data_IF_935796095043
#
_entry.id   IF_935796095043
#
_cell.length_a   1.000
_cell.length_b   1.000
_cell.length_c   1.000
_cell.angle_alpha   90.00
_cell.angle_beta   90.00
_cell.angle_gamma   90.00
#
_symmetry.space_group_name_H-M   'P 1'
#
loop_
_entity.id
_entity.type
_entity.pdbx_description
1 polymer ?
#
# COMPACT_ATOMS: atom_id res chain seq x y z
N UNK A 1 24.58 -74.36 -21.13
CA UNK A 1 24.84 -72.75 -21.54
C UNK A 1 23.83 -72.49 -20.03
N UNK A 2 24.16 -72.71 -19.14
CA UNK A 2 26.07 -71.83 -18.35
C UNK A 2 25.25 -70.66 -17.39
N UNK A 3 25.41 -71.24 -16.22
CA UNK A 3 25.92 -70.70 -14.72
C UNK A 3 26.20 -69.24 -14.69
N UNK A 4 26.36 -68.56 -13.24
CA UNK A 4 26.25 -68.86 -12.28
C UNK A 4 26.71 -67.89 -11.57
N UNK A 5 26.04 -67.25 -10.50
CA UNK A 5 26.90 -67.03 -8.96
C UNK A 5 26.88 -65.39 -8.95
N UNK A 6 26.84 -65.12 -7.38
CA UNK A 6 27.04 -63.63 -6.84
C UNK A 6 28.00 -63.62 -6.26
N UNK A 7 28.76 -62.31 -5.82
CA UNK A 7 29.71 -61.96 -5.50
C UNK A 7 31.07 -60.50 -5.58
N UNK A 8 30.30 -59.55 -4.92
CA UNK A 8 31.65 -58.50 -4.22
C UNK A 8 33.10 -58.19 -4.95
N UNK A 9 33.43 -56.43 -5.49
CA UNK A 9 33.93 -56.25 -4.02
C UNK A 9 34.04 -54.81 -4.74
N UNK A 10 33.92 -53.94 -4.49
CA UNK A 10 35.17 -52.71 -3.70
C UNK A 10 35.88 -51.82 -4.66
N UNK A 11 35.69 -50.21 -5.23
CA UNK A 11 36.08 -49.53 -4.50
C UNK A 11 35.95 -48.18 -5.37
N UNK A 12 36.07 -46.91 -4.75
CA UNK A 12 36.81 -45.50 -4.90
C UNK A 12 36.38 -44.82 -6.09
N UNK A 13 35.71 -43.58 -5.38
CA UNK A 13 35.88 -41.73 -5.35
C UNK A 13 36.08 -41.57 -6.66
N UNK A 14 35.19 -40.81 -7.10
CA UNK A 14 35.42 -39.36 -7.03
C UNK A 14 33.97 -38.57 -7.25
N UNK A 15 34.32 -37.48 -6.23
CA UNK A 15 33.25 -36.43 -5.90
C UNK A 15 33.19 -35.45 -7.11
N UNK A 16 32.02 -35.05 -7.33
CA UNK A 16 31.57 -33.56 -7.75
C UNK A 16 30.05 -33.38 -7.60
N UNK A 17 29.70 -32.59 -6.50
CA UNK A 17 28.16 -32.15 -6.26
C UNK A 17 27.67 -31.22 -7.54
N UNK A 18 26.43 -31.42 -7.71
CA UNK A 18 25.64 -30.22 -7.96
C UNK A 18 24.29 -30.42 -6.99
N UNK A 19 24.60 -29.55 -5.98
CA UNK A 19 23.47 -29.66 -5.28
C UNK A 19 22.54 -28.36 -5.87
N UNK A 20 21.90 -29.02 -6.79
CA UNK A 20 20.68 -27.97 -7.39
C UNK A 20 19.57 -28.05 -6.46
N UNK A 21 19.51 -27.46 -4.86
CA UNK A 21 18.34 -27.53 -4.05
C UNK A 21 18.17 -26.41 -4.79
N UNK A 22 16.62 -26.51 -5.54
CA UNK A 22 15.67 -26.24 -6.22
C UNK A 22 14.78 -25.47 -4.11
N UNK A 23 15.56 -24.32 -3.85
CA UNK A 23 14.77 -24.11 -2.55
C UNK A 23 12.94 -23.45 -2.95
N UNK A 24 12.47 -24.17 -2.69
CA UNK A 24 10.66 -24.55 -2.81
C UNK A 24 10.29 -23.44 -1.84
N UNK A 25 10.20 -22.61 -3.09
CA UNK A 25 9.33 -20.97 -2.50
C UNK A 25 8.24 -21.53 -1.61
N UNK A 26 8.13 -22.12 -0.40
CA UNK A 26 6.77 -21.76 0.79
C UNK A 26 7.57 -20.63 1.56
N UNK A 27 5.89 -20.15 1.07
CA UNK A 27 5.77 -18.33 1.78
C UNK A 27 5.55 -18.58 3.43
N UNK A 28 6.35 -19.40 4.19
CA UNK A 28 5.91 -19.23 5.39
C UNK A 28 7.18 -18.62 5.84
N UNK A 29 5.92 -17.30 5.97
CA UNK A 29 6.53 -15.58 6.64
C UNK A 29 7.57 -15.45 7.76
N UNK A 30 8.37 -15.07 7.54
CA UNK A 30 9.65 -14.56 8.53
C UNK A 30 9.11 -13.55 9.08
N UNK A 31 9.20 -13.72 10.58
CA UNK A 31 8.41 -12.93 11.54
C UNK A 31 9.50 -11.63 11.92
N UNK A 32 9.23 -11.12 12.22
CA UNK A 32 9.75 -9.49 12.57
C UNK A 32 10.34 -9.37 13.58
N UNK A 33 12.13 -9.90 13.56
CA UNK A 33 12.83 -9.59 14.62
C UNK A 33 13.95 -9.00 15.06
N UNK A 34 14.11 -8.32 16.05
CA UNK A 34 15.22 -7.13 16.41
C UNK A 34 16.00 -7.09 15.25
N UNK A 35 16.77 -8.35 14.81
CA UNK A 35 17.71 -9.01 13.81
C UNK A 35 17.14 -8.49 12.36
N UNK A 36 16.25 -8.56 12.20
CA UNK A 36 15.48 -8.98 11.39
C UNK A 36 14.94 -7.55 10.70
N UNK A 37 14.66 -6.65 11.54
CA UNK A 37 14.15 -5.80 11.00
C UNK A 37 14.19 -4.94 10.50
N UNK A 38 15.80 -4.51 10.59
CA UNK A 38 16.77 -3.88 9.79
C UNK A 38 16.78 -4.12 7.63
N UNK A 39 16.81 -5.89 7.94
CA UNK A 39 17.30 -6.23 6.69
C UNK A 39 15.89 -6.69 6.10
N UNK A 40 14.78 -6.45 6.16
CA UNK A 40 13.14 -6.56 5.87
C UNK A 40 12.85 -5.11 5.85
N UNK A 41 13.41 -4.06 6.17
CA UNK A 41 13.07 -2.69 6.00
C UNK A 41 13.29 -2.68 4.82
N UNK A 42 14.49 -3.00 4.67
CA UNK A 42 15.73 -2.62 3.37
C UNK A 42 15.44 -3.42 1.88
N UNK A 43 14.83 -4.72 2.49
CA UNK A 43 14.23 -5.60 1.32
C UNK A 43 12.91 -5.21 0.85
N UNK A 44 12.62 -4.08 1.28
CA UNK A 44 10.71 -3.75 0.74
C UNK A 44 10.62 -3.61 -0.43
N UNK A 45 10.71 -4.53 -1.79
CA UNK A 45 10.83 -4.03 -2.71
C UNK A 45 12.40 -4.51 -3.63
N UNK A 46 13.26 -4.46 -3.10
CA UNK A 46 14.15 -5.02 -3.50
C UNK A 46 14.91 -6.72 -3.45
N UNK A 47 15.10 -6.97 -4.98
CA UNK A 47 15.68 -7.93 -4.87
C UNK A 47 17.23 -7.73 -5.03
N UNK A 48 17.95 -8.19 -3.80
CA UNK A 48 19.22 -7.71 -4.01
C UNK A 48 20.38 -8.97 -4.77
N UNK A 49 20.89 -8.61 -5.34
CA UNK A 49 22.03 -9.01 -5.94
C UNK A 49 23.45 -8.43 -5.10
N UNK A 50 24.56 -8.63 -4.44
CA UNK A 50 25.53 -7.96 -4.26
C UNK A 50 26.89 -8.43 -5.82
N UNK A 51 26.25 -7.30 -6.37
CA UNK A 51 27.41 -7.57 -8.13
C UNK A 51 28.25 -6.57 -7.51
N UNK A 52 29.63 -6.90 -7.63
CA UNK A 52 30.94 -6.42 -7.17
C UNK A 52 31.46 -5.91 -8.35
N UNK A 53 31.11 -5.20 -8.98
CA UNK A 53 31.89 -4.04 -9.76
C UNK A 53 30.74 -3.18 -10.89
N UNK A 54 30.07 -2.02 -10.15
CA UNK A 54 29.63 -1.18 -10.81
C UNK A 54 30.35 0.21 -10.56
N UNK A 55 30.68 0.79 -11.56
CA UNK A 55 31.49 2.43 -11.70
C UNK A 55 31.12 3.71 -11.64
N UNK A 56 29.77 3.72 -11.56
CA UNK A 56 29.03 4.64 -11.31
C UNK A 56 27.39 4.36 -11.13
N UNK A 57 26.45 4.76 -10.59
CA UNK A 57 25.59 4.29 -10.01
C UNK A 57 24.38 5.66 -9.23
N UNK A 58 23.23 5.72 -9.08
CA UNK A 58 22.75 6.91 -8.48
C UNK A 58 21.69 6.13 -7.83
N UNK A 59 21.40 7.26 -6.83
CA UNK A 59 20.22 6.66 -5.36
C UNK A 59 19.50 7.90 -5.40
N UNK A 60 18.24 7.76 -5.60
CA UNK A 60 16.94 8.44 -6.50
C UNK A 60 15.95 7.42 -5.14
N UNK A 61 15.44 8.70 -4.51
CA UNK A 61 13.46 7.83 -3.57
C UNK A 61 12.35 8.19 -4.62
N UNK A 62 12.78 8.69 -5.66
CA UNK A 62 11.39 9.29 -7.07
C UNK A 62 11.00 7.96 -7.82
N UNK A 63 10.10 6.94 -7.63
CA UNK A 63 10.04 5.51 -8.34
C UNK A 63 9.56 6.31 -9.56
N UNK A 64 9.35 7.16 -9.86
CA UNK A 64 9.65 7.95 -11.65
C UNK A 64 10.59 8.13 -12.31
N UNK A 65 12.01 8.66 -11.78
CA UNK A 65 12.82 8.33 -11.99
C UNK A 65 13.55 6.95 -12.20
N UNK A 66 13.69 6.05 -11.07
CA UNK A 66 14.22 4.79 -10.52
C UNK A 66 13.56 4.13 -12.02
N UNK A 67 12.08 4.46 -12.52
CA UNK A 67 11.83 3.38 -13.86
C UNK A 67 12.50 3.99 -15.02
N UNK A 68 13.08 5.37 -15.04
CA UNK A 68 13.59 5.61 -16.07
C UNK A 68 15.15 5.14 -16.38
N UNK A 69 15.46 5.46 -14.92
CA UNK A 69 17.52 4.75 -14.70
C UNK A 69 17.22 3.33 -15.37
N UNK A 70 16.24 2.53 -14.87
CA UNK A 70 16.29 0.70 -15.26
C UNK A 70 16.54 0.89 -16.41
N UNK A 71 15.62 1.53 -17.17
CA UNK A 71 15.19 1.32 -18.69
C UNK A 71 16.70 1.84 -19.33
N UNK A 72 17.49 2.98 -18.77
CA UNK A 72 18.63 3.03 -19.37
C UNK A 72 19.54 2.24 -19.17
N UNK A 73 19.69 1.48 -18.71
CA UNK A 73 20.27 0.31 -18.22
C UNK A 73 21.56 1.25 -17.08
N UNK A 74 21.44 2.13 -16.90
CA UNK A 74 21.58 2.67 -15.29
C UNK A 74 21.41 1.59 -14.00
N UNK A 75 22.61 2.01 -13.45
CA UNK A 75 23.26 1.18 -11.70
C UNK A 75 22.06 2.35 -11.42
N UNK A 76 21.11 1.56 -10.38
CA UNK A 76 20.47 2.49 -9.47
C UNK A 76 20.66 1.54 -8.38
N UNK A 77 20.85 2.11 -7.13
CA UNK A 77 21.16 1.90 -5.94
C UNK A 77 20.20 2.46 -4.74
N UNK A 78 19.37 1.84 -3.72
CA UNK A 78 18.67 2.32 -2.98
C UNK A 78 19.53 3.10 -1.60
N UNK A 79 18.82 3.62 -1.14
CA UNK A 79 19.62 4.82 0.12
C UNK A 79 20.05 3.58 1.28
N UNK A 80 20.25 2.51 0.71
CA UNK A 80 21.52 0.95 2.04
C UNK A 80 22.26 0.83 0.92
N UNK A 81 22.48 1.29 -0.26
CA UNK A 81 23.38 0.50 -1.07
C UNK A 81 22.92 -0.57 -1.84
N UNK A 82 22.18 -1.34 -1.73
CA UNK A 82 21.48 -2.35 -2.41
C UNK A 82 21.22 -1.90 -3.69
N UNK A 83 21.57 -2.68 -5.17
CA UNK A 83 21.13 -2.15 -6.27
C UNK A 83 19.54 -2.94 -6.48
N UNK A 84 18.87 -2.35 -7.31
CA UNK A 84 17.56 -2.18 -7.58
C UNK A 84 17.69 -3.14 -8.61
N UNK A 85 16.92 -3.96 -9.60
CA UNK A 85 16.92 -5.23 -10.35
C UNK A 85 15.29 -4.36 -10.82
N UNK A 86 14.78 -4.87 -10.10
CA UNK A 86 12.79 -4.45 -10.73
C UNK A 86 12.43 -3.63 -9.60
N UNK A 87 11.52 -2.61 -10.11
CA UNK A 87 10.71 -2.87 -9.57
C UNK A 87 9.33 -2.62 -10.06
N UNK A 88 8.63 -2.64 -8.67
CA UNK A 88 6.72 -3.02 -8.52
C UNK A 88 6.08 -1.99 -8.83
N UNK A 89 5.50 -1.73 -9.87
CA UNK A 89 4.67 -0.36 -10.66
C UNK A 89 3.41 -0.71 -10.45
N UNK A 90 3.05 1.08 -9.81
CA UNK A 90 1.46 0.62 -10.07
C UNK A 90 1.11 1.53 -10.74
N UNK A 91 -0.36 1.25 -11.81
CA UNK A 91 -0.84 2.38 -12.25
C UNK A 91 -2.80 2.22 -11.75
N UNK A 92 -3.32 3.78 -11.80
CA UNK A 92 -4.88 3.34 -11.84
C UNK A 92 -5.14 2.85 -12.95
N UNK A 93 -5.92 2.10 -12.98
CA UNK A 93 -7.18 1.61 -14.05
C UNK A 93 -8.81 2.07 -13.63
N UNK A 94 -8.94 2.50 -15.13
CA UNK A 94 -10.98 2.85 -14.74
C UNK A 94 -11.60 1.36 -15.14
N UNK A 95 -12.63 0.94 -14.34
CA UNK A 95 -13.64 -0.18 -14.31
C UNK A 95 -14.50 -0.03 -15.55
N UNK A 96 -14.66 1.36 -15.68
CA UNK A 96 -15.86 1.83 -17.02
C UNK A 96 -15.32 1.81 -18.48
N UNK A 97 -14.57 2.92 -18.62
CA UNK A 97 -13.86 3.25 -19.29
C UNK A 97 -12.44 3.20 -19.90
N UNK A 98 -12.24 1.85 -18.91
CA UNK A 98 -10.83 0.95 -18.81
C UNK A 98 -9.51 1.94 -19.15
N UNK A 99 -9.61 3.56 -19.17
CA UNK A 99 -8.77 4.58 -19.05
C UNK A 99 -7.29 4.32 -18.14
N UNK A 100 -6.33 4.41 -18.32
CA UNK A 100 -4.91 4.11 -17.23
C UNK A 100 -4.74 5.58 -17.23
N UNK A 101 -4.62 5.91 -15.79
CA UNK A 101 -4.10 7.42 -15.09
C UNK A 101 -2.77 7.02 -14.49
N UNK A 102 -1.69 7.70 -14.73
CA UNK A 102 0.02 7.15 -13.57
C UNK A 102 -0.28 8.16 -12.15
N UNK A 103 -1.24 8.90 -12.55
CA UNK A 103 -1.60 10.24 -11.17
C UNK A 103 -2.51 9.28 -10.02
N UNK A 104 -1.55 8.66 -8.97
CA UNK A 104 -2.08 7.95 -8.22
C UNK A 104 -2.88 8.66 -6.72
N UNK A 105 -3.14 9.80 -6.91
CA UNK A 105 -3.75 10.61 -5.86
C UNK A 105 -5.29 10.57 -6.40
N UNK A 106 -5.17 10.22 -7.63
CA UNK A 106 -7.10 10.98 -7.88
C UNK A 106 -7.74 9.43 -7.66
N UNK A 107 -8.94 9.95 -7.21
CA UNK A 107 -9.86 9.40 -6.97
C UNK A 107 -11.25 8.78 -7.89
N UNK A 108 -11.55 9.75 -8.56
CA UNK A 108 -12.34 10.09 -10.11
C UNK A 108 -11.65 9.64 -11.03
N UNK A 109 -12.00 9.02 -12.38
CA UNK A 109 -11.30 8.68 -13.10
C UNK A 109 -11.24 10.37 -14.32
N UNK A 110 -10.31 10.71 -14.70
CA UNK A 110 -10.09 11.96 -15.05
C UNK A 110 -10.93 11.58 -16.72
N UNK A 111 -11.09 10.76 -17.60
CA UNK A 111 -11.66 10.34 -18.53
C UNK A 111 -13.60 10.19 -18.66
N UNK A 112 -13.93 9.55 -16.97
CA UNK A 112 -15.50 9.70 -17.32
C UNK A 112 -15.67 9.83 -15.84
N UNK A 113 -15.08 10.29 -15.07
CA UNK A 113 -15.73 11.14 -13.80
C UNK A 113 -16.13 10.10 -13.02
N UNK A 114 -15.73 8.65 -13.27
CA UNK A 114 -16.76 8.02 -12.09
C UNK A 114 -15.95 7.45 -11.18
N UNK A 115 -16.58 7.25 -10.09
CA UNK A 115 -15.13 6.69 -8.91
C UNK A 115 -15.06 5.28 -8.74
N UNK A 116 -14.29 4.90 -10.40
CA UNK A 116 -14.07 3.92 -11.00
C UNK A 116 -12.49 3.35 -10.57
N UNK A 117 -11.55 3.83 -10.07
CA UNK A 117 -10.37 3.74 -10.25
C UNK A 117 -10.05 3.00 -9.48
N UNK A 118 -9.36 1.81 -9.76
CA UNK A 118 -8.64 0.29 -9.09
C UNK A 118 -6.99 0.69 -9.18
N UNK A 119 -6.22 -0.02 -8.19
CA UNK A 119 -5.01 -0.01 -8.48
C UNK A 119 -4.56 -1.60 -9.17
N UNK A 120 -3.87 -1.18 -10.22
CA UNK A 120 -3.41 -2.41 -10.47
C UNK A 120 -1.76 -2.48 -11.00
N UNK A 121 -1.19 -3.42 -10.37
CA UNK A 121 0.56 -4.13 -10.70
C UNK A 121 0.76 -4.01 -12.33
N UNK A 122 2.03 -3.29 -12.66
CA UNK A 122 2.31 -3.38 -14.15
C UNK A 122 3.74 -3.48 -14.13
N UNK A 123 3.90 -4.33 -15.43
CA UNK A 123 5.58 -5.08 -15.35
C UNK A 123 5.44 -4.62 -16.70
N UNK A 124 6.87 -3.59 -17.27
CA UNK A 124 7.46 -3.04 -18.10
C UNK A 124 8.56 -3.57 -18.79
N UNK A 125 8.18 -4.48 -19.96
CA UNK A 125 8.98 -5.73 -20.97
C UNK A 125 10.68 -4.77 -21.12
N UNK A 126 11.29 -5.46 -21.29
CA UNK A 126 12.04 -5.21 -22.35
C UNK A 126 12.39 -4.58 -23.73
N UNK A 127 11.00 -4.71 -24.46
CA UNK A 127 10.58 -4.11 -25.54
C UNK A 127 10.19 -2.29 -25.55
N UNK A 128 9.57 -2.31 -24.05
CA UNK A 128 9.12 -1.14 -23.50
C UNK A 128 7.70 -1.51 -23.64
N UNK A 129 7.01 -2.28 -23.70
CA UNK A 129 5.43 -2.79 -23.39
C UNK A 129 5.24 -2.97 -22.29
N UNK A 130 4.25 -2.13 -21.52
CA UNK A 130 3.41 -2.12 -20.49
C UNK A 130 2.60 -3.57 -20.18
N UNK A 131 3.08 -4.71 -19.54
CA UNK A 131 2.06 -5.59 -19.42
C UNK A 131 1.19 -5.12 -18.13
N UNK A 132 -0.15 -5.26 -17.41
CA UNK A 132 -1.47 -4.89 -17.10
C UNK A 132 -1.16 -6.89 -16.12
N UNK A 133 -1.27 -6.83 -14.91
CA UNK A 133 -1.50 -7.70 -13.57
C UNK A 133 -2.98 -7.47 -13.30
N UNK A 134 -4.28 -7.88 -14.13
CA UNK A 134 -5.18 -7.37 -12.93
C UNK A 134 -6.26 -8.77 -12.69
N UNK A 135 -6.42 -8.22 -11.42
CA UNK A 135 -7.24 -8.86 -10.83
C UNK A 135 -8.72 -9.29 -11.35
N UNK A 136 -9.27 -9.90 -11.87
CA UNK A 136 -10.66 -10.19 -12.75
C UNK A 136 -11.58 -10.60 -11.40
N UNK A 137 -11.49 -11.38 -10.48
CA UNK A 137 -12.47 -11.98 -9.18
C UNK A 137 -12.66 -10.57 -8.66
N UNK A 138 -11.75 -9.79 -8.11
CA UNK A 138 -12.23 -8.66 -7.74
C UNK A 138 -13.07 -7.81 -8.01
N UNK A 139 -12.85 -7.71 -9.50
CA UNK A 139 -13.95 -6.77 -10.25
C UNK A 139 -15.21 -7.40 -10.72
N UNK A 140 -15.76 -8.25 -10.28
CA UNK A 140 -17.10 -9.46 -10.87
C UNK A 140 -17.83 -8.69 -9.67
N UNK A 141 -16.94 -7.96 -8.30
CA UNK A 141 -18.03 -7.70 -7.42
C UNK A 141 -18.67 -6.89 -7.63
N UNK A 142 -19.91 -6.12 -7.34
CA UNK A 142 -21.06 -5.14 -7.37
C UNK A 142 -21.42 -4.81 -6.16
N UNK A 143 -20.87 -5.32 -4.96
CA UNK A 143 -21.51 -5.44 -3.58
C UNK A 143 -21.21 -4.07 -2.86
N UNK A 144 -22.18 -3.12 -2.59
CA UNK A 144 -22.08 -2.09 -1.77
C UNK A 144 -21.78 -0.84 -2.53
N UNK A 145 -21.69 -1.10 -4.00
CA UNK A 145 -22.15 0.32 -4.75
C UNK A 145 -23.34 0.68 -5.01
N UNK A 146 -24.14 -0.28 -5.08
CA UNK A 146 -25.54 0.62 -5.18
C UNK A 146 -26.51 0.34 -3.55
N UNK A 147 -26.78 1.73 -3.02
CA UNK A 147 -27.23 1.64 -1.97
C UNK A 147 -27.98 3.74 -1.78
N UNK A 148 -29.16 3.47 -1.16
CA UNK A 148 -29.96 4.82 -1.02
C UNK A 148 -28.92 6.01 -0.85
N UNK A 149 -29.00 7.04 -1.59
CA UNK A 149 -28.31 8.38 -1.33
C UNK A 149 -29.19 9.07 -0.23
N UNK A 150 -28.58 9.87 0.94
CA UNK A 150 -29.90 11.37 1.40
C UNK A 150 -30.23 11.65 -0.03
N UNK A 151 -31.21 12.40 0.57
CA UNK A 151 -31.67 14.16 -0.06
C UNK A 151 -30.58 14.94 -0.51
N UNK A 152 -30.46 15.49 -1.20
CA UNK A 152 -29.46 16.82 -1.46
C UNK A 152 -30.00 17.66 -0.98
N UNK A 153 -28.82 18.19 0.23
CA UNK A 153 -28.89 19.37 0.75
C UNK A 153 -28.08 20.42 0.97
N UNK A 154 -28.29 21.54 0.74
CA UNK A 154 -27.90 22.67 0.57
C UNK A 154 -27.25 23.72 2.12
N UNK A 155 -26.59 24.70 2.32
CA UNK A 155 -26.29 25.14 3.66
C UNK A 155 -24.77 24.76 3.99
N UNK A 156 -24.65 25.83 4.91
CA UNK A 156 -22.87 26.05 5.62
C UNK A 156 -22.18 24.94 5.92
N UNK A 157 -23.49 23.57 6.34
CA UNK A 157 -22.94 22.56 7.03
C UNK A 157 -23.09 21.60 6.28
N UNK A 158 -23.85 21.40 5.50
CA UNK A 158 -24.07 20.11 4.43
C UNK A 158 -23.16 19.17 3.98
N UNK A 159 -23.48 17.68 4.93
CA UNK A 159 -22.36 16.74 4.63
C UNK A 159 -23.18 15.62 4.35
N UNK A 160 -22.83 15.69 2.71
CA UNK A 160 -22.74 14.55 1.73
C UNK A 160 -21.96 13.82 0.78
N UNK A 161 -22.08 12.97 0.37
CA UNK A 161 -20.86 11.57 -0.03
C UNK A 161 -20.54 12.85 -1.70
N UNK A 162 -19.16 12.47 -1.43
CA UNK A 162 -18.83 13.18 -3.04
C UNK A 162 -19.09 12.38 -4.53
N UNK A 163 -19.70 12.40 -5.48
CA UNK A 163 -20.21 11.54 -6.39
C UNK A 163 -18.70 11.89 -7.46
N UNK A 164 -18.53 13.35 -7.91
CA UNK A 164 -17.98 13.77 -8.53
C UNK A 164 -16.38 14.15 -8.08
N UNK A 165 -15.71 14.51 -9.09
CA UNK A 165 -14.37 15.42 -8.37
C UNK A 165 -14.44 16.93 -8.50
N UNK A 166 -14.94 17.49 -8.83
CA UNK A 166 -15.22 19.25 -9.08
C UNK A 166 -16.59 19.58 -8.25
N UNK A 167 -16.79 18.31 -7.36
CA UNK A 167 -18.31 18.95 -6.39
C UNK A 167 -18.22 19.86 -5.19
N UNK A 168 -18.86 20.99 -5.38
CA UNK A 168 -19.12 21.64 -4.67
C UNK A 168 -18.91 21.59 -3.04
N UNK A 169 -18.30 21.50 -2.29
CA UNK A 169 -17.81 21.02 -0.42
C UNK A 169 -17.93 22.30 0.48
N UNK A 170 -18.83 22.79 0.98
CA UNK A 170 -18.78 23.92 1.95
C UNK A 170 -17.09 23.45 2.50
N UNK A 171 -17.20 24.97 3.29
CA UNK A 171 -15.76 25.00 3.72
C UNK A 171 -15.91 24.95 5.09
N UNK A 172 -15.77 23.32 5.86
CA UNK A 172 -15.69 23.23 7.13
C UNK A 172 -14.19 22.79 7.78
N UNK A 173 -13.20 23.95 7.61
CA UNK A 173 -12.30 23.18 8.46
C UNK A 173 -11.74 23.62 9.51
N UNK A 174 -11.33 22.70 10.31
CA UNK A 174 -11.58 22.41 11.35
C UNK A 174 -10.34 23.82 11.83
N UNK A 175 -10.69 24.08 12.80
CA UNK A 175 -9.61 25.38 13.72
C UNK A 175 -8.62 25.02 13.92
N UNK A 176 -7.74 25.66 13.65
CA UNK A 176 -6.40 25.22 13.75
C UNK A 176 -5.89 25.48 15.59
N UNK A 177 -5.76 24.44 15.72
CA UNK A 177 -5.20 24.41 17.54
C UNK A 177 -3.96 23.75 16.91
N UNK A 178 -2.85 24.05 17.75
CA UNK A 178 -1.78 23.76 17.52
C UNK A 178 -1.58 22.68 18.22
N UNK A 179 -2.06 21.12 17.39
CA UNK A 179 -1.78 20.12 17.56
C UNK A 179 -0.19 19.70 17.00
N UNK A 180 0.80 20.02 17.84
CA UNK A 180 1.81 19.49 17.00
C UNK A 180 2.21 18.56 17.22
N UNK A 181 2.05 17.84 15.78
CA UNK A 181 1.78 16.22 15.65
C UNK A 181 2.83 15.53 16.01
N UNK A 182 3.85 15.84 16.38
CA UNK A 182 5.05 14.83 17.41
C UNK A 182 4.85 15.58 18.57
N UNK A 183 3.88 15.57 19.73
CA UNK A 183 3.97 15.67 20.92
C UNK A 183 2.95 14.76 21.42
N UNK A 184 2.04 14.19 21.03
CA UNK A 184 0.81 13.44 21.25
C UNK A 184 1.41 11.84 20.85
N UNK A 185 3.00 11.54 20.74
CA UNK A 185 3.48 10.21 21.15
C UNK A 185 3.77 10.04 22.05
N UNK A 186 3.33 8.63 22.46
CA UNK A 186 4.10 8.02 23.68
C UNK A 186 5.67 7.84 23.96
N UNK A 187 6.13 8.22 23.01
CA UNK A 187 7.99 8.38 22.85
C UNK A 187 8.22 9.52 22.58
N UNK A 188 7.12 10.72 22.82
CA UNK A 188 7.88 12.17 23.50
C UNK A 188 8.48 12.47 24.35
N UNK A 189 9.39 12.99 24.89
CA UNK A 189 9.95 13.83 25.92
C UNK A 189 9.13 14.51 26.54
N UNK A 190 8.28 14.13 27.29
CA UNK A 190 7.44 14.47 27.80
C UNK A 190 7.85 14.70 29.27
N UNK A 191 8.02 15.29 30.00
CA UNK A 191 8.64 15.66 31.65
C UNK A 191 7.48 15.63 32.03
N UNK A 192 7.22 14.49 33.10
CA UNK A 192 6.63 13.83 33.92
C UNK A 192 5.62 15.09 35.02
N UNK A 193 5.55 15.96 34.66
CA UNK A 193 5.38 17.07 35.01
C UNK A 193 3.95 17.56 33.91
N UNK A 194 4.02 17.17 33.04
CA UNK A 194 3.11 17.68 31.85
C UNK A 194 1.47 17.27 32.05
N UNK A 195 0.95 16.82 33.04
CA UNK A 195 -0.26 16.56 33.84
C UNK A 195 -1.45 17.58 33.53
N UNK A 196 -1.02 18.12 32.15
CA UNK A 196 -2.40 19.12 31.73
C UNK A 196 -2.40 19.64 30.25
N UNK A 197 -2.76 18.55 29.44
CA UNK A 197 -2.98 18.81 27.89
C UNK A 197 -3.80 18.15 27.48
N UNK A 198 -5.01 17.53 28.28
CA UNK A 198 -6.06 17.46 27.97
C UNK A 198 -7.13 18.30 27.24
N UNK A 199 -7.02 19.63 27.28
CA UNK A 199 -8.46 20.47 27.68
C UNK A 199 -8.56 21.26 26.93
N UNK A 200 -7.95 21.53 25.57
CA UNK A 200 -8.06 22.85 24.20
C UNK A 200 -8.86 22.08 23.19
N UNK A 201 -9.93 21.16 23.37
CA UNK A 201 -10.09 20.73 21.71
C UNK A 201 -11.63 21.17 21.82
N UNK A 202 -12.32 21.55 22.93
CA UNK A 202 -13.69 21.24 23.44
C UNK A 202 -14.48 22.99 22.87
N UNK A 203 -13.53 24.06 22.65
CA UNK A 203 -14.28 25.19 22.36
C UNK A 203 -14.63 25.93 21.50
N UNK A 204 -14.25 25.09 20.27
CA UNK A 204 -13.97 25.62 18.81
C UNK A 204 -15.60 25.04 18.19
N UNK A 205 -16.05 26.24 17.49
CA UNK A 205 -17.31 25.63 16.87
C UNK A 205 -17.78 24.61 15.81
N UNK A 206 -16.25 24.03 14.90
CA UNK A 206 -15.71 23.24 14.53
C UNK A 206 -16.02 21.62 15.52
N UNK A 207 -15.56 21.69 16.65
CA UNK A 207 -15.91 20.40 17.44
C UNK A 207 -16.64 20.20 17.89
N UNK A 208 -18.01 21.04 17.96
CA UNK A 208 -19.34 21.07 18.13
C UNK A 208 -20.32 20.28 16.84
N UNK A 209 -19.61 20.84 15.66
CA UNK A 209 -20.33 20.04 14.42
C UNK A 209 -19.29 18.88 14.00
N UNK A 210 -18.39 18.13 15.20
CA UNK A 210 -18.30 17.12 15.11
C UNK A 210 -16.89 16.51 13.53
N UNK A 211 -16.23 17.66 13.20
CA UNK A 211 -15.22 17.51 12.11
C UNK A 211 -14.12 17.08 12.43
N UNK A 212 -14.23 16.00 11.73
CA UNK A 212 -12.90 15.06 12.01
C UNK A 212 -11.81 15.64 10.71
N UNK A 213 -10.78 15.38 10.90
CA UNK A 213 -9.39 15.11 9.73
C UNK A 213 -10.12 14.59 8.79
N UNK A 214 -9.54 14.80 7.34
CA UNK A 214 -10.16 14.37 6.09
C UNK A 214 -9.19 12.43 6.13
N UNK A 215 -8.98 12.14 7.26
CA UNK A 215 -7.70 10.96 6.98
C UNK A 215 -8.93 9.95 6.60
N UNK A 216 -9.05 9.23 5.83
CA UNK A 216 -9.31 8.43 5.09
C UNK A 216 -9.92 6.92 5.75
N UNK A 217 -10.96 7.61 6.53
CA UNK A 217 -11.51 6.19 7.27
C UNK A 217 -12.00 5.09 5.88
N UNK A 218 -11.33 3.90 6.17
CA UNK A 218 -12.18 3.03 5.17
C UNK A 218 -13.60 2.72 5.40
N UNK A 219 -14.62 3.88 4.85
CA UNK A 219 -16.13 3.44 5.32
C UNK A 219 -16.30 2.07 4.71
N UNK A 220 -17.40 1.23 5.58
CA UNK A 220 -17.65 -0.05 5.47
C UNK A 220 -18.52 0.06 4.16
N UNK A 221 -19.21 -1.00 3.82
CA UNK A 221 -20.44 -0.97 2.86
C UNK A 221 -21.71 -0.42 3.37
N UNK A 222 -22.24 0.66 2.92
CA UNK A 222 -23.06 1.17 3.46
C UNK A 222 -24.45 0.24 3.46
N UNK A 223 -24.49 -1.07 2.95
CA UNK A 223 -25.29 -2.12 3.24
C UNK A 223 -25.70 -3.35 3.92
N UNK A 224 -24.45 -3.12 5.29
CA UNK A 224 -24.12 -4.21 6.15
C UNK A 224 -24.73 -3.62 7.11
N UNK A 225 -25.53 -4.26 8.30
CA UNK A 225 -26.12 -3.86 9.53
C UNK A 225 -24.92 -3.75 10.49
N UNK A 226 -24.47 -2.39 11.12
CA UNK A 226 -24.32 -2.21 12.08
C UNK A 226 -24.44 -2.45 13.18
N UNK A 227 -24.15 -3.21 14.26
CA UNK A 227 -24.73 -3.46 15.38
C UNK A 227 -25.03 -2.04 16.12
N UNK A 228 -26.27 -1.86 16.12
CA UNK A 228 -26.21 0.04 16.79
C UNK A 228 -26.16 -0.52 18.11
N UNK A 229 -25.18 0.64 18.96
CA UNK A 229 -25.16 0.37 20.56
C UNK A 229 -26.75 0.22 21.16
N UNK A 230 -26.94 -0.04 21.75
CA UNK A 230 -28.27 -0.72 22.59
C UNK A 230 -28.68 1.22 23.33
N UNK A 231 -29.18 1.94 22.90
CA UNK A 231 -29.91 3.11 23.76
C UNK A 231 -30.48 2.82 24.37
N UNK A 232 -29.82 2.62 26.07
CA UNK A 232 -30.36 2.07 27.15
C UNK A 232 -31.76 2.84 27.32
N UNK A 233 -33.05 1.85 27.43
CA UNK A 233 -34.19 2.62 27.78
C UNK A 233 -34.08 3.57 28.86
N UNK A 234 -34.34 4.73 28.97
CA UNK A 234 -34.93 5.89 29.69
C UNK A 234 -35.49 5.72 30.08
N UNK A 235 -36.43 4.88 31.00
CA UNK A 235 -37.46 4.67 31.75
C UNK A 235 -37.97 6.16 32.21
N UNK A 236 -39.22 5.82 31.43
CA UNK A 236 -40.25 7.15 31.69
C UNK A 236 -39.96 7.15 33.10
#
# INVERSE_FOLDING_TARGET
MEEGAEDDKDNADNDNGDNDSISSSSDAGTWLNEDNVDEILGHIGEVAVPERNMKVACITTDFAMQNVLLRLGLNLLSIDGYRIRQLKSYILRCRACFATTTIMTKRFCPRCGNNCLHRVAVTVNEDGTMQLHINWKRLQSARGLKYSLPAPQGGKHAVGPQLFEDQPIPQNRMAHCHADPLETGPFTMNDVTSSARFHLAVCFRSALLGLRSLQKVVGRNPNVRTRGRKRGNKRR
#
